data_IF_494829897370
#
_entry.id   IF_494829897370
#
_cell.length_a   1.000
_cell.length_b   1.000
_cell.length_c   1.000
_cell.angle_alpha   90.00
_cell.angle_beta   90.00
_cell.angle_gamma   90.00
#
_symmetry.space_group_name_H-M   'P 1'
#
loop_
_entity.id
_entity.type
_entity.pdbx_description
1 polymer ?
#
# COMPACT_ATOMS: atom_id res chain seq x y z
N UNK A 1 13.21 -17.73 -44.98
CA UNK A 1 12.45 -16.47 -44.56
C UNK A 1 11.21 -17.19 -43.13
N UNK A 2 10.29 -17.80 -43.02
CA UNK A 2 9.36 -18.09 -42.40
C UNK A 2 10.02 -18.46 -40.92
N UNK A 3 11.07 -18.86 -40.82
CA UNK A 3 12.17 -19.42 -39.42
C UNK A 3 12.35 -17.98 -38.40
N UNK A 4 12.92 -17.07 -39.71
CA UNK A 4 13.11 -15.91 -38.91
C UNK A 4 12.13 -14.85 -38.45
N UNK A 5 10.65 -15.10 -38.98
CA UNK A 5 8.97 -14.32 -38.43
C UNK A 5 9.17 -14.67 -37.15
N UNK A 6 9.18 -16.76 -37.21
CA UNK A 6 8.74 -17.25 -36.14
C UNK A 6 9.66 -16.71 -34.81
N UNK A 7 11.04 -16.89 -35.08
CA UNK A 7 12.29 -16.13 -34.19
C UNK A 7 11.75 -14.55 -33.29
N UNK A 8 11.32 -13.88 -34.39
CA UNK A 8 11.17 -12.73 -33.89
C UNK A 8 9.85 -12.51 -33.63
N UNK A 9 9.00 -13.04 -33.49
CA UNK A 9 7.28 -13.67 -32.87
C UNK A 9 7.71 -13.61 -31.55
N UNK A 10 8.76 -14.83 -31.06
CA UNK A 10 9.03 -15.30 -29.85
C UNK A 10 9.63 -14.58 -28.87
N UNK A 11 10.62 -13.93 -29.74
CA UNK A 11 11.71 -12.81 -29.10
C UNK A 11 10.90 -11.53 -28.65
N UNK A 12 9.79 -11.37 -29.40
CA UNK A 12 8.51 -10.48 -28.99
C UNK A 12 7.80 -10.92 -27.94
N UNK A 13 7.08 -11.99 -27.88
CA UNK A 13 6.69 -12.58 -26.95
C UNK A 13 7.65 -12.99 -25.69
N UNK A 14 8.74 -12.97 -25.95
CA UNK A 14 9.48 -13.01 -24.06
C UNK A 14 10.12 -11.82 -23.77
N UNK A 15 9.82 -11.39 -24.37
CA UNK A 15 10.55 -9.55 -23.82
C UNK A 15 8.97 -9.05 -23.59
N UNK A 16 7.73 -8.84 -24.03
CA UNK A 16 6.81 -8.50 -22.97
C UNK A 16 6.55 -9.38 -21.69
N UNK A 17 6.73 -10.67 -22.07
CA UNK A 17 6.63 -11.55 -20.88
C UNK A 17 7.42 -10.99 -19.69
N UNK A 18 8.72 -10.74 -19.80
CA UNK A 18 9.72 -9.87 -18.95
C UNK A 18 9.22 -8.86 -18.37
N UNK A 19 8.74 -7.90 -19.44
CA UNK A 19 8.06 -6.72 -18.63
C UNK A 19 6.81 -6.89 -18.23
N UNK A 20 6.13 -7.70 -18.22
CA UNK A 20 4.65 -8.07 -17.65
C UNK A 20 5.24 -8.44 -16.22
N UNK A 21 6.26 -9.39 -15.95
CA UNK A 21 6.56 -9.27 -14.69
C UNK A 21 7.17 -9.28 -13.82
N UNK A 22 7.84 -7.48 -14.24
CA UNK A 22 8.23 -6.68 -13.73
C UNK A 22 7.25 -6.28 -13.00
N UNK A 23 6.05 -6.07 -13.32
CA UNK A 23 4.53 -5.17 -13.21
C UNK A 23 3.57 -6.06 -12.78
N UNK A 24 3.45 -7.32 -12.40
CA UNK A 24 2.67 -8.39 -11.85
C UNK A 24 2.67 -7.71 -10.43
N UNK A 25 1.43 -7.44 -9.84
CA UNK A 25 1.12 -7.57 -8.26
C UNK A 25 1.76 -8.37 -7.71
N UNK A 26 1.90 -7.93 -6.51
CA UNK A 26 2.88 -9.15 -5.31
C UNK A 26 1.74 -8.75 -4.27
N UNK A 27 1.35 -10.04 -3.45
CA UNK A 27 0.35 -9.54 -2.26
C UNK A 27 1.31 -8.93 -1.22
N UNK A 28 1.11 -7.89 -1.03
CA UNK A 28 1.99 -7.27 -0.05
C UNK A 28 0.53 -6.93 1.29
N UNK A 29 0.80 -7.63 2.57
CA UNK A 29 0.08 -7.13 3.21
C UNK A 29 0.57 -5.71 4.25
N UNK A 30 -0.13 -5.07 4.33
CA UNK A 30 0.03 -3.77 5.10
C UNK A 30 -0.42 -3.82 6.94
N UNK A 31 0.62 -3.50 7.17
CA UNK A 31 -0.20 -3.37 8.65
C UNK A 31 0.44 -2.12 9.25
N UNK A 32 -1.12 -1.43 10.12
CA UNK A 32 -0.47 -0.30 10.44
C UNK A 32 -0.59 -0.67 11.82
N UNK A 33 0.14 -0.23 12.73
CA UNK A 33 0.44 0.13 13.87
C UNK A 33 -0.19 1.29 14.52
N UNK A 34 -0.81 1.39 15.29
CA UNK A 34 -1.78 2.46 15.90
C UNK A 34 -1.09 2.92 17.47
N UNK A 35 -1.36 4.01 17.44
CA UNK A 35 -0.91 4.17 18.65
C UNK A 35 -2.25 4.89 19.61
N UNK A 36 -2.79 4.53 20.95
CA UNK A 36 -4.32 4.77 21.48
C UNK A 36 -5.07 4.22 20.80
N UNK A 37 -5.05 2.54 20.41
CA UNK A 37 -6.18 1.92 19.58
C UNK A 37 -7.37 2.40 20.17
N UNK A 38 -7.79 2.09 21.22
CA UNK A 38 -8.92 2.31 21.83
C UNK A 38 -9.51 3.57 21.97
N UNK A 39 -9.01 4.99 21.51
CA UNK A 39 -9.36 6.11 20.92
C UNK A 39 -9.83 6.24 19.60
N UNK A 40 -9.37 5.21 18.51
CA UNK A 40 -9.19 5.73 17.14
C UNK A 40 -10.87 4.60 16.87
N UNK A 41 -11.15 5.20 15.97
CA UNK A 41 -13.03 5.44 15.72
C UNK A 41 -12.80 4.87 13.99
N UNK A 42 -12.22 5.63 13.60
CA UNK A 42 -12.07 5.23 11.97
C UNK A 42 -10.82 5.81 11.21
N UNK A 43 -10.19 4.82 10.96
CA UNK A 43 -9.19 5.08 9.72
C UNK A 43 -9.34 5.11 8.26
N UNK A 44 -9.27 5.40 7.68
CA UNK A 44 -8.93 5.97 6.11
C UNK A 44 -7.88 5.68 5.43
N UNK A 45 -7.27 4.83 4.36
CA UNK A 45 -6.20 4.73 3.97
C UNK A 45 -6.22 4.89 2.29
N UNK A 46 -5.12 5.95 1.46
CA UNK A 46 -5.55 5.89 0.55
C UNK A 46 -4.14 5.56 -0.28
N UNK A 47 -3.56 4.71 -0.72
CA UNK A 47 -2.55 4.33 -1.20
C UNK A 47 -2.44 4.96 -2.86
N UNK A 48 -1.13 5.56 -2.95
CA UNK A 48 -0.79 5.94 -4.19
C UNK A 48 0.05 6.29 -5.01
N UNK A 49 0.85 6.03 -5.81
CA UNK A 49 1.41 6.08 -6.72
C UNK A 49 2.12 7.85 -7.58
N UNK A 50 2.43 8.80 -6.74
CA UNK A 50 2.51 10.09 -7.37
C UNK A 50 1.41 10.73 -6.66
N UNK A 51 0.59 11.17 -8.18
CA UNK A 51 -0.97 11.60 -7.83
C UNK A 51 -1.62 10.87 -8.30
N UNK A 52 -1.51 9.61 -8.72
CA UNK A 52 -2.09 8.73 -8.66
C UNK A 52 -3.08 7.63 -7.96
N UNK A 53 -4.54 7.56 -7.46
CA UNK A 53 -4.76 7.18 -6.80
C UNK A 53 -4.57 5.44 -7.02
N UNK A 54 -3.84 4.20 -6.44
CA UNK A 54 -4.32 3.28 -6.28
C UNK A 54 -5.34 2.18 -5.61
N UNK A 55 -4.98 2.48 -4.44
CA UNK A 55 -6.53 1.59 -3.06
C UNK A 55 -6.82 2.54 -2.40
N UNK A 56 -8.23 2.46 -1.90
CA UNK A 56 -8.45 3.33 -0.78
C UNK A 56 -9.56 1.94 0.16
N UNK A 57 -9.20 1.96 1.20
CA UNK A 57 -9.60 1.60 2.17
C UNK A 57 -10.29 2.30 3.41
N UNK A 58 -11.52 2.23 4.16
CA UNK A 58 -12.29 2.81 5.24
C UNK A 58 -12.64 1.65 6.35
N UNK A 59 -11.92 2.37 7.65
CA UNK A 59 -12.12 0.71 8.71
C UNK A 59 -12.94 2.19 9.51
N UNK A 60 -14.28 1.63 10.29
CA UNK A 60 -14.99 1.86 11.28
C UNK A 60 -14.86 1.11 12.34
N UNK A 61 -14.23 1.79 13.93
CA UNK A 61 -14.64 1.05 14.83
C UNK A 61 -15.16 2.38 15.90
N UNK A 62 -16.22 1.74 16.07
CA UNK A 62 -17.35 2.80 17.32
C UNK A 62 -16.68 2.55 18.46
N UNK A 63 -15.94 1.23 19.27
CA UNK A 63 -16.13 0.87 20.51
C UNK A 63 -13.98 1.05 20.70
N UNK A 64 -13.57 1.42 19.50
CA UNK A 64 -11.88 1.34 19.33
C UNK A 64 -11.37 0.26 18.25
N UNK A 65 -10.82 0.88 17.99
CA UNK A 65 -9.61 -0.46 17.32
C UNK A 65 -8.43 -1.45 17.67
N UNK A 66 -8.29 -2.10 17.05
CA UNK A 66 -7.40 -3.18 17.32
C UNK A 66 -6.04 -2.17 17.23
N UNK A 67 -5.04 -2.67 18.05
CA UNK A 67 -3.45 -2.24 18.09
C UNK A 67 -3.20 -2.32 16.39
N UNK A 68 -3.25 -3.18 15.87
CA UNK A 68 -2.53 -3.80 14.25
C UNK A 68 -4.09 -3.54 13.77
N UNK A 69 -3.63 -2.74 12.36
CA UNK A 69 -4.80 -3.43 11.24
C UNK A 69 -4.02 -3.88 9.98
N UNK A 70 -4.46 -5.02 9.62
CA UNK A 70 -3.89 -5.88 8.51
C UNK A 70 -5.06 -5.39 6.97
N UNK A 71 -4.23 -4.75 5.91
CA UNK A 71 -4.85 -4.53 4.64
C UNK A 71 -3.93 -4.96 3.99
N UNK A 72 -4.49 -6.45 3.29
CA UNK A 72 -3.71 -6.62 2.61
C UNK A 72 -4.31 -6.60 0.85
N UNK A 73 -3.17 -6.44 -0.04
CA UNK A 73 -3.46 -5.16 -1.29
C UNK A 73 -2.31 -5.86 -2.44
N UNK A 74 -2.82 -6.19 -3.44
CA UNK A 74 -2.37 -6.03 -4.43
C UNK A 74 -1.18 -5.03 -4.87
N UNK A 75 -0.18 -5.27 -5.07
CA UNK A 75 0.57 -4.08 -5.78
C UNK A 75 1.95 -4.07 -6.71
N UNK A 76 2.49 -3.88 -8.05
CA UNK A 76 3.50 -3.85 -8.48
C UNK A 76 4.61 -3.59 -7.75
N UNK A 77 5.67 -3.76 -7.48
CA UNK A 77 7.06 -3.21 -7.52
C UNK A 77 6.89 -1.62 -7.87
N UNK A 78 7.36 -1.05 -6.46
CA UNK A 78 7.41 0.29 -6.91
C UNK A 78 7.25 1.22 -5.34
N UNK A 79 7.50 2.50 -5.33
CA UNK A 79 7.40 3.38 -4.23
C UNK A 79 5.63 3.89 -4.33
N UNK A 80 5.30 3.91 -2.93
CA UNK A 80 4.11 4.43 -3.16
C UNK A 80 3.82 5.21 -1.64
N UNK A 81 2.78 6.31 -1.74
CA UNK A 81 2.42 6.97 -0.79
C UNK A 81 1.31 6.23 -0.15
N UNK A 82 1.62 6.02 1.05
CA UNK A 82 0.00 5.47 1.83
C UNK A 82 -0.40 6.66 2.76
N UNK A 83 -1.16 7.49 2.21
CA UNK A 83 -1.95 8.44 3.11
C UNK A 83 -2.75 7.99 4.24
N UNK A 84 -3.06 8.24 5.07
CA UNK A 84 -3.76 7.57 6.40
C UNK A 84 -4.22 8.77 7.48
N UNK A 85 -5.81 8.96 7.31
CA UNK A 85 -6.51 9.59 8.09
C UNK A 85 -6.76 8.88 9.17
N UNK A 86 -6.86 9.10 10.76
CA UNK A 86 -6.78 8.45 11.62
C UNK A 86 -8.06 9.65 12.47
N UNK A 87 -9.15 9.05 12.83
CA UNK A 87 -10.13 10.12 13.25
C UNK A 87 -10.27 9.71 14.97
N UNK A 88 -9.78 10.48 16.02
CA UNK A 88 -10.07 9.77 17.20
C UNK A 88 -10.96 10.27 18.26
N UNK A 89 -11.62 9.86 18.98
CA UNK A 89 -12.63 10.13 19.49
C UNK A 89 -11.42 11.67 20.67
N UNK A 90 -12.51 12.97 20.79
CA UNK A 90 -12.38 13.95 21.38
C UNK A 90 -11.40 14.66 20.66
N UNK A 91 -10.44 13.99 19.91
CA UNK A 91 -9.27 14.52 19.34
C UNK A 91 -9.12 15.30 17.93
N UNK A 92 -10.09 14.93 16.92
CA UNK A 92 -10.28 14.89 15.50
C UNK A 92 -9.44 14.43 15.10
N UNK A 93 -9.33 14.60 13.68
CA UNK A 93 -9.15 13.46 12.65
C UNK A 93 -7.54 14.25 12.10
N UNK A 94 -6.23 13.15 12.20
CA UNK A 94 -5.23 13.52 11.71
C UNK A 94 -4.82 12.62 10.49
N UNK A 95 -4.14 13.75 9.35
CA UNK A 95 -3.62 13.34 8.22
C UNK A 95 -2.34 12.44 8.10
N UNK A 96 -1.44 11.47 7.55
CA UNK A 96 0.08 11.06 8.08
C UNK A 96 0.02 10.35 6.62
N UNK A 97 1.07 10.87 5.98
CA UNK A 97 1.48 9.95 4.66
C UNK A 97 2.77 9.33 4.68
N UNK A 98 3.03 8.45 4.38
CA UNK A 98 4.19 7.78 4.76
C UNK A 98 4.41 7.01 3.20
N UNK A 99 6.14 6.79 2.82
CA UNK A 99 6.43 5.99 2.28
C UNK A 99 6.46 4.87 2.21
N UNK A 100 6.40 4.41 1.11
CA UNK A 100 6.07 2.64 1.09
C UNK A 100 6.77 2.53 0.01
N UNK A 101 8.03 1.18 -0.26
CA UNK A 101 8.72 0.55 -1.12
C UNK A 101 8.20 -0.69 -0.96
N UNK A 102 7.70 -1.45 -2.57
CA UNK A 102 7.64 -2.60 -2.33
C UNK A 102 8.12 -3.21 -3.48
N UNK A 103 9.29 -4.36 -3.20
CA UNK A 103 10.17 -5.21 -3.89
C UNK A 103 9.73 -6.83 -3.69
N UNK A 104 8.86 -6.82 -2.54
CA UNK A 104 8.95 -8.04 -2.25
C UNK A 104 7.46 -8.75 -1.46
N UNK A 105 7.41 -9.68 -1.47
CA UNK A 105 5.59 -10.17 -1.24
C UNK A 105 5.89 -10.34 0.71
N UNK A 106 4.91 -10.01 1.40
CA UNK A 106 5.36 -10.11 2.74
C UNK A 106 4.43 -8.78 3.28
N UNK A 107 4.52 -9.00 4.89
CA UNK A 107 4.13 -8.00 5.64
C UNK A 107 5.25 -6.31 5.90
N UNK A 108 3.99 -5.41 5.42
CA UNK A 108 5.19 -4.13 6.05
C UNK A 108 4.41 -3.19 7.03
N UNK A 109 5.29 -3.09 7.62
CA UNK A 109 4.84 -2.39 8.63
C UNK A 109 4.99 -1.07 8.93
N UNK A 110 3.74 0.00 9.24
CA UNK A 110 3.60 1.57 8.89
C UNK A 110 3.12 1.80 10.49
N UNK A 111 4.00 1.97 11.52
CA UNK A 111 3.58 3.05 12.84
C UNK A 111 3.53 4.62 12.48
N UNK A 112 2.12 4.55 13.15
CA UNK A 112 1.16 5.85 13.08
C UNK A 112 1.28 6.16 14.57
N UNK A 113 2.36 7.12 14.77
CA UNK A 113 2.70 8.04 15.90
C UNK A 113 1.99 9.33 16.16
N UNK A 114 1.36 9.34 17.58
CA UNK A 114 0.33 10.56 18.00
C UNK A 114 0.92 11.89 17.66
N UNK A 115 2.45 11.94 18.03
CA UNK A 115 2.65 13.57 17.76
C UNK A 115 3.28 13.70 16.11
N UNK A 116 3.27 12.94 15.64
CA UNK A 116 3.42 13.18 14.40
C UNK A 116 4.89 13.05 13.81
N UNK A 117 5.57 12.60 14.88
CA UNK A 117 6.95 12.18 14.38
C UNK A 117 7.34 11.18 13.61
N UNK A 118 6.41 10.66 12.77
CA UNK A 118 7.36 9.53 11.58
C UNK A 118 7.03 10.33 10.11
N UNK A 119 7.07 11.82 10.30
CA UNK A 119 7.17 12.70 9.30
C UNK A 119 8.93 12.97 9.32
N UNK A 120 9.81 12.31 10.11
CA UNK A 120 11.30 12.42 10.01
C UNK A 120 11.44 11.59 9.13
#
# INVERSE_FOLDING_TARGET
MKGALRLLLLLGFAAIGLFFLGRMPRDVTLVYDLEEPEAVRAVEVDVRRGVEPLRHAEYRFPDGAPQQIRHDVKLPDGTYDVALRVSRAERGTRRTVLPVVVSESGPVVLSIRRDGSNAD
#
